data_IF_859079554257
#
_entry.id   IF_859079554257
#
_cell.length_a   1.000
_cell.length_b   1.000
_cell.length_c   1.000
_cell.angle_alpha   90.00
_cell.angle_beta   90.00
_cell.angle_gamma   90.00
#
_symmetry.space_group_name_H-M   'P 1'
#
loop_
_entity.id
_entity.type
_entity.pdbx_description
1 polymer ?
#
# COMPACT_ATOMS: atom_id res chain seq x y z
N UNK A 1 18.08 -7.06 -19.57
CA UNK A 1 18.70 -7.70 -18.08
C UNK A 1 17.54 -7.18 -17.15
N UNK A 2 18.01 -7.61 -15.61
CA UNK A 2 17.58 -7.40 -14.47
C UNK A 2 17.22 -6.20 -13.98
N UNK A 3 18.26 -5.07 -14.89
CA UNK A 3 18.08 -3.84 -14.66
C UNK A 3 18.18 -3.12 -15.62
N UNK A 4 16.74 -2.44 -16.14
CA UNK A 4 16.92 -1.50 -17.50
C UNK A 4 16.62 -0.38 -17.48
N UNK A 5 17.53 0.47 -18.04
CA UNK A 5 16.98 2.03 -18.18
C UNK A 5 16.03 2.30 -19.48
N UNK A 6 15.18 3.35 -18.53
CA UNK A 6 13.68 3.46 -19.11
C UNK A 6 13.96 4.81 -19.69
N UNK A 7 14.78 5.87 -19.18
CA UNK A 7 14.75 6.85 -19.30
C UNK A 7 15.81 7.77 -18.83
N UNK A 8 16.36 9.12 -19.09
CA UNK A 8 17.40 9.36 -18.58
C UNK A 8 17.71 9.39 -16.90
N UNK A 9 16.47 9.51 -16.27
CA UNK A 9 17.12 9.46 -14.76
C UNK A 9 15.65 8.67 -13.85
N UNK A 10 15.59 7.43 -15.24
CA UNK A 10 14.84 6.28 -14.81
C UNK A 10 14.91 4.87 -15.05
N UNK A 11 15.16 4.35 -13.65
CA UNK A 11 15.62 2.29 -14.02
C UNK A 11 14.55 1.81 -14.04
N UNK A 12 13.97 0.90 -14.18
CA UNK A 12 13.64 -0.79 -14.15
C UNK A 12 13.87 -1.59 -13.71
N UNK A 13 13.38 -2.20 -12.30
CA UNK A 13 14.50 -3.25 -11.82
C UNK A 13 13.19 -3.88 -11.32
N UNK A 14 13.84 -5.74 -11.99
CA UNK A 14 13.50 -7.10 -11.78
C UNK A 14 14.53 -8.23 -11.40
N UNK A 15 14.81 -7.83 -10.08
CA UNK A 15 16.22 -8.21 -9.58
C UNK A 15 14.91 -8.75 -7.61
N UNK A 16 15.56 -10.14 -7.89
CA UNK A 16 14.80 -10.58 -6.40
C UNK A 16 14.96 -9.62 -5.47
N UNK A 17 16.56 -9.37 -4.95
CA UNK A 17 16.75 -8.39 -4.00
C UNK A 17 16.60 -6.42 -4.23
N UNK A 18 16.23 -6.81 -5.21
CA UNK A 18 15.41 -5.11 -5.37
C UNK A 18 14.34 -4.43 -4.41
N UNK A 19 13.29 -5.67 -4.36
CA UNK A 19 12.09 -5.26 -3.26
C UNK A 19 12.69 -4.94 -1.75
N UNK A 20 13.72 -5.42 -1.36
CA UNK A 20 13.84 -5.70 0.07
C UNK A 20 14.92 -3.87 0.35
N UNK A 21 16.05 -3.55 -0.81
CA UNK A 21 16.99 -2.79 -1.06
C UNK A 21 16.26 -1.72 -1.41
N UNK A 22 15.44 -1.36 -1.85
CA UNK A 22 14.36 -0.40 -2.21
C UNK A 22 13.23 -0.47 -1.98
N UNK A 23 12.30 -1.30 -1.08
CA UNK A 23 11.28 -0.61 -0.28
C UNK A 23 11.13 -1.60 0.53
N UNK A 24 12.27 -1.89 1.18
CA UNK A 24 12.20 -2.73 2.67
C UNK A 24 12.33 -1.61 3.66
N UNK A 25 12.31 -2.41 5.14
CA UNK A 25 12.48 -1.55 6.44
C UNK A 25 13.83 -0.73 6.09
N UNK A 26 14.33 0.69 6.36
CA UNK A 26 14.97 1.56 6.35
C UNK A 26 16.24 1.34 7.79
N UNK A 27 17.64 1.21 7.79
CA UNK A 27 18.02 1.11 9.05
C UNK A 27 18.19 2.48 9.73
N UNK A 28 18.76 2.49 11.06
CA UNK A 28 18.57 3.96 11.46
C UNK A 28 19.78 5.02 10.91
N UNK A 29 19.24 5.66 10.58
CA UNK A 29 20.46 6.85 10.45
C UNK A 29 20.46 6.63 8.19
N UNK A 30 19.63 5.84 7.92
CA UNK A 30 19.44 5.74 6.26
C UNK A 30 18.16 7.07 5.90
N UNK A 31 18.29 7.61 5.22
CA UNK A 31 17.39 8.79 4.37
C UNK A 31 16.50 7.65 3.73
N UNK A 32 14.93 8.28 4.04
CA UNK A 32 14.10 7.86 3.12
C UNK A 32 14.13 8.10 1.77
N UNK A 33 13.53 6.74 1.26
CA UNK A 33 13.84 7.03 -0.95
C UNK A 33 12.57 7.77 -0.98
N UNK A 34 12.57 9.15 -1.66
CA UNK A 34 11.65 10.32 -2.33
C UNK A 34 10.77 9.40 -2.72
N UNK A 35 9.43 9.48 -2.96
CA UNK A 35 8.19 9.53 -3.67
C UNK A 35 8.18 9.96 -5.10
N UNK A 36 8.34 9.40 -5.90
CA UNK A 36 8.36 9.93 -7.32
C UNK A 36 7.25 11.27 -7.56
N UNK A 37 7.48 12.28 -7.61
CA UNK A 37 6.54 13.79 -7.80
C UNK A 37 5.67 13.36 -8.80
N UNK A 38 6.13 12.76 -10.22
CA UNK A 38 4.98 12.77 -11.01
C UNK A 38 4.13 11.82 -10.34
N UNK A 39 4.59 10.74 -10.13
CA UNK A 39 2.94 9.51 -9.42
C UNK A 39 2.53 10.02 -8.10
N UNK A 40 2.59 10.87 -7.49
CA UNK A 40 2.11 10.84 -5.89
C UNK A 40 1.77 12.15 -6.28
N UNK A 41 1.26 12.71 -7.57
CA UNK A 41 0.72 14.24 -7.43
C UNK A 41 -0.77 14.02 -7.17
N UNK A 42 -1.32 13.20 -7.50
CA UNK A 42 -3.12 12.72 -7.15
C UNK A 42 -3.11 12.61 -5.59
N UNK A 43 -2.13 12.01 -5.27
CA UNK A 43 -2.44 11.81 -3.77
C UNK A 43 -1.71 12.05 -2.47
N UNK A 44 -1.45 13.31 -3.18
CA UNK A 44 -0.21 14.59 -1.96
C UNK A 44 -0.67 14.16 -0.49
N UNK A 45 -2.72 14.39 -0.52
CA UNK A 45 -3.41 14.87 0.67
C UNK A 45 -3.50 13.56 1.48
N UNK A 46 -3.13 12.35 1.07
CA UNK A 46 -3.79 11.03 1.38
C UNK A 46 -2.49 9.93 1.79
N UNK A 47 -2.50 9.29 2.77
CA UNK A 47 -1.52 8.15 3.03
C UNK A 47 -0.37 7.41 2.16
N UNK A 48 -1.01 7.38 0.92
CA UNK A 48 -0.46 6.74 -0.02
C UNK A 48 0.72 7.73 -0.81
N UNK A 49 0.18 9.06 -0.92
CA UNK A 49 1.33 10.02 -1.37
C UNK A 49 1.88 11.07 -0.87
N UNK A 50 1.35 11.39 0.43
CA UNK A 50 1.61 12.29 1.35
C UNK A 50 3.50 12.21 1.90
N UNK A 51 3.78 13.10 1.77
CA UNK A 51 5.62 13.51 2.64
C UNK A 51 5.46 12.69 3.60
N UNK A 52 6.69 12.59 4.45
CA UNK A 52 7.03 11.21 5.61
C UNK A 52 5.74 11.92 6.88
N UNK A 53 6.47 13.33 7.13
CA UNK A 53 5.65 13.33 8.10
C UNK A 53 4.13 13.29 8.12
N UNK A 54 3.34 13.69 7.34
CA UNK A 54 2.07 13.61 7.03
C UNK A 54 1.90 12.05 6.56
N UNK A 55 2.37 11.12 6.29
CA UNK A 55 2.33 9.99 6.23
C UNK A 55 2.52 9.46 7.89
N UNK A 56 3.47 9.62 8.43
CA UNK A 56 3.73 8.79 9.77
C UNK A 56 2.11 9.70 10.52
N UNK A 57 1.75 10.81 10.62
CA UNK A 57 0.58 10.83 11.25
C UNK A 57 -1.12 10.29 10.75
N UNK A 58 -1.10 10.28 8.98
CA UNK A 58 -2.13 9.24 8.86
C UNK A 58 -1.88 7.74 9.05
N UNK A 59 -0.98 7.21 8.78
CA UNK A 59 -0.36 5.77 9.64
C UNK A 59 -0.93 5.94 10.76
N UNK A 60 -0.06 6.57 11.61
CA UNK A 60 -0.85 6.52 13.44
C UNK A 60 -2.19 6.78 13.56
N UNK A 61 -3.20 7.26 12.51
CA UNK A 61 -4.61 7.95 12.81
C UNK A 61 -5.08 6.43 12.67
N UNK A 62 -4.91 5.71 11.24
CA UNK A 62 -5.40 4.54 10.53
C UNK A 62 -5.43 3.26 11.44
N UNK A 63 -4.32 3.49 12.12
CA UNK A 63 -3.59 1.90 12.94
C UNK A 63 -4.80 1.31 13.44
N UNK A 64 -5.33 2.21 14.08
CA UNK A 64 -5.89 1.55 15.17
C UNK A 64 -7.75 0.34 14.16
N UNK A 65 -7.93 0.96 12.91
CA UNK A 65 -8.93 0.22 12.40
C UNK A 65 -8.44 -0.63 11.78
N UNK A 66 -6.91 -0.97 11.55
CA UNK A 66 -6.33 -2.28 10.70
C UNK A 66 -6.01 -2.76 11.84
N UNK A 67 -5.47 -3.10 13.61
CA UNK A 67 -5.30 -3.38 14.21
C UNK A 67 -5.40 -5.25 13.79
N UNK A 68 -4.96 -6.45 13.96
CA UNK A 68 -5.55 -7.68 13.98
C UNK A 68 -6.71 -7.88 14.71
N UNK A 69 -7.03 -7.41 16.05
CA UNK A 69 -8.33 -7.69 16.40
C UNK A 69 -9.43 -6.72 16.13
N UNK A 70 -9.63 -5.31 15.74
CA UNK A 70 -10.12 -4.86 14.62
C UNK A 70 -10.08 -5.49 13.61
N UNK A 71 -9.44 -6.37 12.45
CA UNK A 71 -9.51 -6.89 11.21
C UNK A 71 -10.74 -8.05 11.73
N UNK A 72 -10.49 -8.86 12.64
CA UNK A 72 -11.19 -10.25 13.07
C UNK A 72 -12.54 -9.78 13.47
N UNK A 73 -12.62 -8.96 14.36
CA UNK A 73 -14.12 -7.77 14.44
C UNK A 73 -15.01 -7.86 13.27
N UNK A 74 -14.50 -7.49 11.96
CA UNK A 74 -15.07 -6.99 10.84
C UNK A 74 -15.76 -8.62 10.41
N UNK A 75 -15.29 -9.73 10.76
CA UNK A 75 -15.66 -11.15 10.04
C UNK A 75 -17.05 -11.17 9.76
N UNK A 76 -18.37 -10.42 11.01
CA UNK A 76 -19.89 -10.81 10.62
C UNK A 76 -20.26 -9.95 9.33
N UNK A 77 -19.45 -8.54 9.35
CA UNK A 77 -19.80 -8.13 8.34
C UNK A 77 -19.31 -8.30 6.90
N UNK A 78 -18.31 -9.16 6.38
CA UNK A 78 -17.61 -9.91 5.60
C UNK A 78 -18.48 -10.82 5.12
N UNK A 79 -19.02 -11.66 6.44
CA UNK A 79 -20.09 -12.90 5.90
C UNK A 79 -20.99 -12.45 5.11
N UNK A 80 -21.31 -11.50 5.75
CA UNK A 80 -22.77 -11.01 5.41
C UNK A 80 -23.05 -10.80 3.68
N UNK A 81 -21.79 -9.90 3.49
CA UNK A 81 -21.55 -9.53 1.79
C UNK A 81 -21.40 -10.95 1.56
N UNK A 82 -20.84 -11.72 1.57
CA UNK A 82 -20.78 -13.08 0.99
C UNK A 82 -21.95 -13.74 1.36
N UNK A 83 -22.27 -13.82 2.05
CA UNK A 83 -23.72 -14.75 2.02
C UNK A 83 -24.45 -14.20 1.00
N UNK A 84 -25.16 -13.12 0.98
CA UNK A 84 -25.51 -11.69 0.16
C UNK A 84 -24.97 -12.04 -1.64
N UNK A 85 -24.05 -12.30 -1.42
CA UNK A 85 -23.46 -12.26 -2.90
C UNK A 85 -24.09 -13.72 -3.49
N UNK A 86 -24.07 -14.80 -2.99
CA UNK A 86 -24.15 -16.17 -3.53
C UNK A 86 -25.45 -16.40 -3.34
N UNK A 87 -26.36 -15.62 -2.24
CA UNK A 87 -28.23 -15.43 -2.13
C UNK A 87 -28.25 -15.10 -3.94
N UNK A 88 -27.74 -13.72 -4.32
CA UNK A 88 -28.18 -13.32 -5.28
C UNK A 88 -28.01 -13.84 -6.69
N UNK A 89 -26.64 -14.65 -6.68
CA UNK A 89 -26.26 -15.99 -7.89
C UNK A 89 -27.30 -17.00 -7.73
N UNK A 90 -28.21 -17.59 -6.75
CA UNK A 90 -29.05 -18.47 -6.99
C UNK A 90 -30.20 -17.80 -7.68
N UNK A 91 -30.37 -16.51 -7.21
CA UNK A 91 -31.45 -15.96 -7.40
C UNK A 91 -31.73 -15.96 -8.63
N UNK A 92 -30.05 -15.66 -9.83
CA UNK A 92 -30.37 -15.37 -11.39
C UNK A 92 -29.78 -16.82 -12.30
N UNK A 93 -29.92 -18.06 -11.75
CA UNK A 93 -29.63 -19.03 -12.20
C UNK A 93 -31.01 -20.17 -12.33
#
# INVERSE_FOLDING_TARGET
GPVVRIGPNMLSFNHPDAMKDVRGHRKSGEAEHGKDPIIVLSNGDNIVGSDRENHTRFRRALAYGFSAQAMLEQEPTFKAYVNQLFQRLHEQS
#
